data_IF_012675843385
#
_entry.id   IF_012675843385
#
_cell.length_a   1.000
_cell.length_b   1.000
_cell.length_c   1.000
_cell.angle_alpha   90.00
_cell.angle_beta   90.00
_cell.angle_gamma   90.00
#
_symmetry.space_group_name_H-M   'P 1'
#
loop_
_entity.id
_entity.type
_entity.pdbx_description
1 polymer ?
#
# COMPACT_ATOMS: atom_id res chain seq x y z
N UNK A 1 -5.12 -6.14 -14.62
CA UNK A 1 -3.68 -5.70 -14.18
C UNK A 1 -2.83 -6.75 -13.66
N UNK A 2 -1.57 -7.29 -13.56
CA UNK A 2 -1.09 -7.97 -13.06
C UNK A 2 0.07 -7.24 -12.04
N UNK A 3 0.21 -7.61 -10.77
CA UNK A 3 1.04 -6.67 -9.95
C UNK A 3 2.05 -7.87 -10.18
N UNK A 4 3.74 -7.30 -9.59
CA UNK A 4 4.70 -8.05 -9.42
C UNK A 4 5.52 -7.16 -8.51
N UNK A 5 5.58 -7.21 -6.89
CA UNK A 5 5.93 -6.58 -6.27
C UNK A 5 7.16 -7.45 -5.23
N UNK A 6 8.34 -7.28 -5.36
CA UNK A 6 8.92 -8.38 -4.72
C UNK A 6 8.75 -8.17 -2.69
N UNK A 7 9.23 -9.01 -2.21
CA UNK A 7 9.60 -9.24 -0.74
C UNK A 7 10.92 -7.75 -0.55
N UNK A 8 9.94 -6.32 -0.06
CA UNK A 8 10.71 -5.36 -0.05
C UNK A 8 9.88 -4.52 1.25
N UNK A 9 10.52 -3.79 1.89
CA UNK A 9 10.31 -2.45 2.64
C UNK A 9 8.77 -1.93 2.01
N UNK A 10 7.60 -1.62 2.89
CA UNK A 10 6.18 -1.69 2.64
C UNK A 10 6.45 -0.19 1.79
N UNK A 11 7.53 0.90 2.45
CA UNK A 11 7.46 2.20 1.26
C UNK A 11 7.74 1.72 0.11
N UNK A 12 8.76 0.93 -0.70
CA UNK A 12 9.28 0.26 -1.34
C UNK A 12 8.50 0.02 -2.71
N UNK A 13 7.79 -1.44 -1.99
CA UNK A 13 6.50 -2.05 -2.37
C UNK A 13 5.47 -0.98 -2.57
N UNK A 14 4.79 0.09 -2.24
CA UNK A 14 4.26 1.04 -2.18
C UNK A 14 4.54 1.84 -3.27
N UNK A 15 5.42 2.12 -3.42
CA UNK A 15 6.15 2.88 -4.62
C UNK A 15 5.99 2.31 -5.80
N UNK A 16 5.96 0.96 -6.27
CA UNK A 16 6.37 0.50 -7.02
C UNK A 16 4.85 -0.49 -7.48
N UNK A 17 4.02 -0.72 -6.29
CA UNK A 17 2.68 -0.80 -7.05
C UNK A 17 1.99 0.86 -7.46
N UNK A 18 2.01 1.56 -7.17
CA UNK A 18 1.50 2.95 -7.77
C UNK A 18 2.21 3.30 -9.02
N UNK A 19 3.61 2.77 -9.49
CA UNK A 19 4.04 2.87 -10.87
C UNK A 19 3.18 1.86 -11.73
N UNK A 20 3.29 0.78 -11.36
CA UNK A 20 3.03 -0.68 -11.96
C UNK A 20 0.84 -0.05 -11.83
N UNK A 21 0.28 0.69 -11.18
CA UNK A 21 -0.86 1.25 -10.81
C UNK A 21 -1.30 2.22 -11.78
N UNK A 22 -0.30 3.12 -11.91
CA UNK A 22 -0.60 4.40 -12.88
C UNK A 22 -1.09 5.04 -11.63
N UNK A 23 -1.21 5.36 -10.47
CA UNK A 23 -1.92 5.88 -9.64
C UNK A 23 -0.80 7.19 -8.81
N UNK A 24 -1.14 8.17 -8.41
CA UNK A 24 -0.46 9.36 -7.79
C UNK A 24 -0.43 8.44 -6.32
N UNK A 25 0.72 8.41 -5.75
CA UNK A 25 0.79 7.96 -4.34
C UNK A 25 1.23 8.81 -3.61
N UNK A 26 0.92 9.21 -2.18
CA UNK A 26 1.01 10.20 -1.46
C UNK A 26 1.03 10.31 0.58
N UNK A 27 1.11 11.47 0.61
CA UNK A 27 1.02 11.08 2.45
C UNK A 27 2.18 10.27 3.21
N UNK A 28 2.36 9.80 4.16
CA UNK A 28 3.43 9.08 5.22
C UNK A 28 3.91 7.76 4.89
N UNK A 29 4.45 7.52 3.92
CA UNK A 29 4.89 6.26 3.61
C UNK A 29 5.95 5.67 4.59
N UNK A 30 6.79 6.91 5.14
CA UNK A 30 8.28 6.43 6.05
C UNK A 30 7.41 5.91 7.74
N UNK A 31 6.05 6.32 7.81
CA UNK A 31 5.98 5.81 8.90
C UNK A 31 5.36 4.02 9.07
N UNK A 32 5.20 3.74 7.77
CA UNK A 32 4.83 2.31 7.68
C UNK A 32 6.18 1.29 8.14
N UNK A 33 6.57 0.69 8.94
CA UNK A 33 7.22 -0.12 9.14
C UNK A 33 6.86 -1.37 8.83
N UNK A 34 8.29 -2.24 8.61
CA UNK A 34 7.88 -3.75 8.09
C UNK A 34 8.02 -4.13 6.56
N UNK A 35 8.47 -5.51 6.68
CA UNK A 35 8.15 -5.42 5.22
C UNK A 35 7.28 -6.38 4.83
N UNK A 36 6.95 -6.23 3.60
CA UNK A 36 6.02 -6.76 2.57
C UNK A 36 6.45 -8.11 2.23
N UNK A 37 5.62 -9.05 2.07
CA UNK A 37 5.52 -10.71 1.52
C UNK A 37 5.22 -10.11 -0.23
N UNK A 38 6.26 -10.94 -0.56
CA UNK A 38 6.02 -10.88 -2.57
C UNK A 38 4.71 -11.56 -2.74
N UNK A 39 4.63 -10.57 -3.40
CA UNK A 39 2.88 -10.12 -4.46
C UNK A 39 3.25 -10.12 -5.61
N UNK A 40 2.81 -11.48 -6.06
CA UNK A 40 2.47 -11.41 -7.70
C UNK A 40 1.29 -12.46 -8.38
N UNK A 41 0.63 -11.67 -9.04
CA UNK A 41 -0.64 -12.00 -9.82
C UNK A 41 -1.46 -11.17 -10.56
N UNK A 42 -2.73 -11.29 -11.00
CA UNK A 42 -3.69 -10.52 -11.80
C UNK A 42 -4.81 -10.11 -10.36
N UNK A 43 -4.33 -9.05 -9.88
CA UNK A 43 -5.65 -8.26 -8.83
C UNK A 43 -5.91 -6.93 -9.11
N UNK A 44 -6.50 -6.22 -8.25
CA UNK A 44 -6.93 -4.95 -8.38
C UNK A 44 -6.24 -4.30 -7.70
N UNK A 45 -5.72 -2.78 -7.58
CA UNK A 45 -4.83 -2.28 -7.06
C UNK A 45 -5.51 -2.05 -5.29
N UNK A 46 -6.75 -2.12 -5.18
CA UNK A 46 -7.23 -2.30 -3.74
C UNK A 46 -6.80 -3.53 -2.82
N UNK A 47 -6.68 -4.56 -3.33
CA UNK A 47 -6.52 -6.16 -3.12
C UNK A 47 -5.11 -6.05 -2.65
N UNK A 48 -4.53 -5.60 -3.77
CA UNK A 48 -3.06 -5.53 -2.88
C UNK A 48 -2.62 -4.25 -2.20
N UNK A 49 -3.41 -3.07 -2.35
CA UNK A 49 -2.83 -2.37 -1.12
C UNK A 49 -2.83 -3.00 0.37
N UNK A 50 -4.11 -3.55 -0.27
CA UNK A 50 -4.80 -4.01 1.55
C UNK A 50 -3.67 -5.40 1.90
N UNK A 51 -3.08 -6.20 0.91
CA UNK A 51 -2.01 -7.29 1.23
C UNK A 51 -0.73 -6.55 1.45
N UNK A 52 -0.64 -5.29 0.77
CA UNK A 52 1.13 -4.81 0.84
C UNK A 52 0.88 -4.61 2.19
N UNK A 53 0.08 -3.51 2.89
CA UNK A 53 -0.19 -3.19 4.06
C UNK A 53 -0.83 -3.90 5.59
N UNK A 54 -1.06 -5.27 4.96
CA UNK A 54 -1.77 -6.08 5.88
C UNK A 54 0.03 -6.39 7.11
N UNK A 55 -0.48 -5.90 8.14
CA UNK A 55 0.97 -6.24 9.02
C UNK A 55 1.69 -5.19 9.43
N UNK A 56 1.57 -3.91 8.49
CA UNK A 56 2.48 -2.68 8.53
C UNK A 56 1.97 -2.21 9.34
N UNK A 57 0.81 -1.93 10.07
CA UNK A 57 0.15 -0.95 10.99
C UNK A 57 -0.13 0.37 10.13
N UNK A 58 -0.37 0.06 8.61
CA UNK A 58 -0.58 1.52 7.57
C UNK A 58 -2.30 1.41 7.69
N UNK A 59 -2.72 2.16 7.29
CA UNK A 59 -3.92 2.57 6.24
C UNK A 59 -3.81 3.48 4.99
N UNK A 60 -4.70 2.40 4.28
CA UNK A 60 -4.63 3.64 2.51
C UNK A 60 -6.02 4.10 2.84
N UNK A 61 -5.95 5.21 1.97
CA UNK A 61 -7.35 5.60 1.40
C UNK A 61 -7.27 6.19 0.02
N UNK A 62 -8.51 5.95 -1.16
CA UNK A 62 -8.45 6.34 -2.21
C UNK A 62 -9.13 7.34 -2.42
N UNK A 63 -8.37 8.57 -3.37
CA UNK A 63 -9.40 9.45 -3.50
C UNK A 63 -10.44 9.48 -4.50
N UNK A 64 -11.45 10.40 -4.58
CA UNK A 64 -12.01 10.53 -5.97
C UNK A 64 -11.31 10.62 -7.47
N UNK A 65 -10.06 11.26 -7.17
CA UNK A 65 -9.08 11.27 -8.59
C UNK A 65 -8.03 9.56 -8.69
N UNK A 66 -8.84 8.32 -7.81
CA UNK A 66 -7.47 7.46 -8.11
C UNK A 66 -6.16 7.66 -7.30
N UNK A 67 -5.87 8.65 -6.51
CA UNK A 67 -4.70 8.96 -5.86
C UNK A 67 -4.92 8.10 -4.56
N UNK A 68 -3.83 7.43 -4.27
CA UNK A 68 -3.59 6.20 -3.11
C UNK A 68 -2.65 7.26 -1.69
N UNK A 69 -3.79 7.61 -0.80
CA UNK A 69 -3.09 8.36 0.51
C UNK A 69 -2.43 7.72 1.39
N UNK A 70 -1.56 7.56 1.70
CA UNK A 70 -1.32 6.47 3.02
C UNK A 70 -0.65 6.75 4.04
N UNK A 71 -1.49 6.60 5.70
CA UNK A 71 -1.31 7.21 6.93
C UNK A 71 -1.07 6.02 7.28
N UNK A 72 0.19 6.29 8.74
CA UNK A 72 -0.17 5.50 9.78
C UNK A 72 -1.86 5.15 10.02
N UNK A 73 -2.05 4.09 10.58
CA UNK A 73 -3.09 3.44 11.22
C UNK A 73 -2.71 3.98 12.30
N UNK A 74 -3.08 4.96 12.98
CA UNK A 74 -3.60 5.22 14.34
C UNK A 74 -4.33 4.41 14.81
N UNK A 75 -4.03 3.18 15.70
CA UNK A 75 -4.85 2.12 16.05
C UNK A 75 -5.31 3.19 16.91
N UNK A 76 -7.25 3.04 16.29
CA UNK A 76 -8.57 3.16 16.68
C UNK A 76 -8.37 2.74 17.65
N UNK A 77 -7.73 2.78 18.93
CA UNK A 77 -8.77 2.26 19.77
C UNK A 77 -10.18 2.12 20.39
N UNK A 78 -11.04 0.78 20.12
CA UNK A 78 -12.17 1.01 20.13
C UNK A 78 -12.88 1.28 21.81
N UNK A 79 -13.81 2.13 22.25
CA UNK A 79 -13.95 2.90 23.42
C UNK A 79 -14.26 1.23 23.79
#
# INVERSE_FOLDING_TARGET
MSFHIPAQRVESALLDLALQGRVSLGGDLSACRGTTTTLSGVMTLDRALSRLLAGSGCRYSVTASGAVIIRRAERVRPP
#
